data_IF_348829293574
#
_entry.id   IF_348829293574
#
_cell.length_a   1.000
_cell.length_b   1.000
_cell.length_c   1.000
_cell.angle_alpha   90.00
_cell.angle_beta   90.00
_cell.angle_gamma   90.00
#
_symmetry.space_group_name_H-M   'P 1'
#
loop_
_entity.id
_entity.type
_entity.pdbx_description
1 polymer ?
#
# COMPACT_ATOMS: atom_id res chain seq x y z
N UNK A 1 4.39 3.94 -2.61
CA UNK A 1 4.19 2.77 -3.76
C UNK A 1 4.92 1.50 -3.96
N UNK A 2 4.30 0.96 -2.55
CA UNK A 2 5.21 -0.58 -2.24
C UNK A 2 4.39 -1.61 -3.16
N UNK A 3 4.91 -2.24 -4.07
CA UNK A 3 4.81 -2.87 -4.82
C UNK A 3 5.43 -4.52 -4.43
N UNK A 4 5.37 -5.13 -3.21
CA UNK A 4 6.09 -6.56 -3.69
C UNK A 4 5.21 -7.24 -4.10
N UNK A 5 6.09 -7.22 -5.29
CA UNK A 5 5.58 -8.67 -6.09
C UNK A 5 6.31 -9.86 -4.87
N UNK A 6 5.62 -10.64 -4.91
CA UNK A 6 5.79 -12.42 -4.13
C UNK A 6 7.05 -12.25 -4.94
N UNK A 7 8.51 -13.06 -4.36
CA UNK A 7 9.49 -13.66 -4.96
C UNK A 7 8.96 -14.92 -5.43
N UNK A 8 9.34 -15.43 -6.46
CA UNK A 8 8.93 -16.61 -7.18
C UNK A 8 9.32 -17.69 -6.53
N UNK A 9 8.27 -18.44 -5.54
CA UNK A 9 8.05 -19.21 -4.43
C UNK A 9 8.01 -20.51 -5.07
N UNK A 10 8.74 -21.39 -5.01
CA UNK A 10 8.46 -22.65 -5.74
C UNK A 10 7.39 -23.62 -4.93
N UNK A 11 6.44 -23.84 -5.79
CA UNK A 11 5.13 -24.96 -5.86
C UNK A 11 5.82 -26.13 -5.20
N UNK A 12 5.08 -26.93 -3.95
CA UNK A 12 5.88 -28.16 -3.76
C UNK A 12 4.88 -28.96 -4.58
N UNK A 13 5.77 -29.66 -5.44
CA UNK A 13 4.79 -30.68 -5.95
C UNK A 13 4.46 -31.61 -5.47
N UNK A 14 2.77 -32.11 -5.97
CA UNK A 14 2.02 -32.82 -4.60
C UNK A 14 3.14 -34.53 -5.06
N UNK A 15 3.11 -34.70 -3.26
CA UNK A 15 3.17 -35.98 -3.37
C UNK A 15 2.97 -37.18 -3.83
N UNK A 16 3.62 -37.87 -4.45
CA UNK A 16 3.02 -39.07 -5.50
C UNK A 16 2.66 -40.23 -4.21
N UNK A 17 1.16 -40.51 -4.22
CA UNK A 17 1.08 -41.89 -3.66
C UNK A 17 1.82 -42.99 -3.88
N UNK A 18 2.75 -43.39 -2.23
CA UNK A 18 3.10 -44.85 -2.42
C UNK A 18 3.99 -45.07 -0.87
N UNK A 19 3.46 -46.03 -0.54
CA UNK A 19 4.06 -46.79 0.72
C UNK A 19 5.16 -46.73 1.23
N UNK A 20 5.47 -47.21 2.25
CA UNK A 20 6.60 -48.16 3.16
C UNK A 20 7.10 -46.80 4.43
N UNK A 21 7.12 -48.68 5.35
CA UNK A 21 7.51 -47.98 6.63
C UNK A 21 8.84 -47.46 7.31
N UNK A 22 9.62 -47.51 8.40
CA UNK A 22 10.61 -47.10 9.09
C UNK A 22 11.57 -45.71 9.13
N UNK A 23 11.09 -45.32 10.44
CA UNK A 23 12.42 -44.01 10.90
C UNK A 23 11.82 -42.35 10.44
N UNK A 24 11.71 -42.23 11.45
CA UNK A 24 11.39 -40.96 11.65
C UNK A 24 12.81 -40.15 12.83
N UNK A 25 13.63 -39.29 11.75
CA UNK A 25 14.28 -38.50 12.39
C UNK A 25 13.25 -37.78 12.60
N UNK A 26 13.81 -36.26 13.43
CA UNK A 26 12.94 -35.38 14.29
C UNK A 26 12.84 -34.19 12.93
N UNK A 27 11.99 -34.60 12.31
CA UNK A 27 12.12 -33.22 11.04
C UNK A 27 11.13 -32.54 11.17
N UNK A 28 11.82 -31.22 10.53
CA UNK A 28 11.24 -29.94 11.14
C UNK A 28 9.48 -29.83 10.68
N UNK A 29 9.22 -28.83 11.90
CA UNK A 29 7.71 -28.14 11.43
C UNK A 29 7.76 -27.93 9.85
N UNK A 30 6.95 -28.66 9.19
CA UNK A 30 6.52 -27.97 8.04
C UNK A 30 5.57 -27.23 8.35
N UNK A 31 6.05 -26.12 8.50
CA UNK A 31 5.11 -24.86 8.48
C UNK A 31 4.56 -24.34 6.76
N UNK A 32 2.92 -24.40 7.24
CA UNK A 32 1.99 -24.13 5.94
C UNK A 32 2.42 -23.17 5.17
N UNK A 33 2.78 -22.99 4.14
CA UNK A 33 2.70 -21.82 3.16
C UNK A 33 2.11 -20.53 3.90
N UNK A 34 0.91 -20.89 4.42
CA UNK A 34 -0.48 -20.11 4.92
C UNK A 34 0.48 -19.33 6.58
N UNK A 35 1.62 -19.84 7.27
CA UNK A 35 2.13 -19.62 8.69
C UNK A 35 3.06 -19.30 8.00
N UNK A 36 3.95 -18.91 7.30
CA UNK A 36 4.80 -18.06 6.49
C UNK A 36 4.55 -16.72 6.40
N UNK A 37 3.77 -17.07 5.48
CA UNK A 37 2.65 -16.00 5.10
C UNK A 37 2.35 -14.60 6.28
N UNK A 38 2.05 -15.42 7.28
CA UNK A 38 1.41 -14.95 8.51
C UNK A 38 2.96 -13.95 9.37
N UNK A 39 4.05 -14.92 9.05
CA UNK A 39 5.12 -14.05 10.08
C UNK A 39 5.72 -12.95 9.20
N UNK A 40 5.31 -12.86 7.67
CA UNK A 40 6.04 -11.87 6.76
C UNK A 40 5.38 -10.58 6.70
N UNK A 41 4.02 -10.81 7.64
CA UNK A 41 2.78 -9.55 7.39
C UNK A 41 1.98 -9.44 6.24
N UNK A 42 1.99 -10.49 5.26
CA UNK A 42 1.55 -10.44 4.33
C UNK A 42 0.38 -11.39 3.81
N UNK A 43 -0.66 -11.45 3.31
CA UNK A 43 -2.58 -11.25 3.16
C UNK A 43 -1.83 -12.76 2.16
N UNK A 44 -2.99 -14.06 1.96
CA UNK A 44 -2.19 -15.13 1.14
C UNK A 44 -2.39 -14.58 -0.30
N UNK A 45 -3.37 -13.82 -0.51
CA UNK A 45 -3.90 -13.34 -1.98
C UNK A 45 -3.72 -11.55 -2.04
N UNK A 46 -3.57 -10.80 -3.17
CA UNK A 46 -2.99 -9.80 -2.96
C UNK A 46 -4.47 -9.06 -2.63
N UNK A 47 -5.37 -8.03 -1.90
CA UNK A 47 -5.84 -7.16 -2.04
C UNK A 47 -5.57 -6.23 -3.51
N UNK A 48 -6.90 -6.23 -4.28
CA UNK A 48 -6.86 -5.63 -5.41
C UNK A 48 -7.72 -4.74 -5.67
N UNK A 49 -8.50 -4.38 -4.62
CA UNK A 49 -9.15 -3.24 -4.77
C UNK A 49 -8.46 -1.97 -4.47
N UNK A 50 -9.07 -1.17 -5.85
CA UNK A 50 -8.44 0.38 -5.97
C UNK A 50 -9.45 1.05 -5.77
N UNK A 51 -9.09 2.39 -4.65
CA UNK A 51 -9.13 3.34 -4.16
C UNK A 51 -8.96 4.57 -5.49
N UNK A 52 -9.35 4.77 -6.53
CA UNK A 52 -9.07 5.66 -7.15
C UNK A 52 -9.43 7.22 -6.89
N UNK A 53 -9.24 7.93 -7.69
CA UNK A 53 -10.10 9.42 -7.96
C UNK A 53 -9.30 10.10 -8.95
N UNK A 54 -9.79 11.32 -9.02
CA UNK A 54 -9.36 12.61 -10.13
C UNK A 54 -9.85 13.68 -10.28
N UNK A 55 -9.33 14.99 -10.90
CA UNK A 55 -9.78 16.08 -10.75
C UNK A 55 -8.83 16.94 -11.77
N UNK A 56 -9.46 17.86 -11.77
CA UNK A 56 -9.01 19.12 -13.10
C UNK A 56 -9.30 20.41 -12.49
N UNK A 57 -8.47 21.26 -12.56
CA UNK A 57 -8.06 22.89 -12.15
C UNK A 57 -7.87 23.64 -13.23
N UNK A 58 -8.86 24.59 -13.64
CA UNK A 58 -8.81 24.96 -14.84
C UNK A 58 -8.17 26.44 -14.76
N UNK A 59 -7.80 27.14 -13.53
CA UNK A 59 -6.75 28.11 -13.32
C UNK A 59 -5.73 27.74 -13.37
N UNK A 60 -5.42 26.73 -12.24
CA UNK A 60 -3.65 26.34 -12.96
C UNK A 60 -3.31 25.81 -14.05
N UNK A 61 -4.56 25.08 -15.08
CA UNK A 61 -4.25 24.38 -15.63
C UNK A 61 -4.00 22.53 -15.86
N UNK A 62 -4.85 22.15 -15.00
CA UNK A 62 -3.88 21.08 -14.51
C UNK A 62 -5.27 19.81 -14.43
N UNK A 63 -4.74 18.69 -15.01
CA UNK A 63 -6.00 17.43 -14.96
C UNK A 63 -4.83 16.44 -14.08
N UNK A 64 -5.42 16.01 -13.14
CA UNK A 64 -4.75 14.55 -12.38
C UNK A 64 -5.78 13.71 -11.87
N UNK A 65 -5.03 12.35 -11.93
CA UNK A 65 -5.74 10.92 -11.43
C UNK A 65 -4.69 10.66 -10.39
N UNK A 66 -5.14 9.34 -9.51
CA UNK A 66 -4.98 9.29 -8.44
C UNK A 66 -5.25 7.43 -8.23
N UNK A 67 -4.18 6.63 -7.74
CA UNK A 67 -5.00 5.44 -7.40
C UNK A 67 -4.16 4.81 -6.34
N UNK A 68 -4.80 4.23 -5.37
CA UNK A 68 -4.24 3.25 -4.02
C UNK A 68 -4.72 2.00 -4.68
N UNK A 69 -3.75 0.92 -3.73
CA UNK A 69 -3.84 -0.28 -3.91
C UNK A 69 -3.24 -1.57 -3.31
N UNK A 70 -3.82 -1.76 -1.76
CA UNK A 70 -3.18 -2.29 -1.11
C UNK A 70 -2.15 -3.65 -1.18
N UNK A 71 -2.31 -4.61 -2.04
CA UNK A 71 -1.95 -5.74 -2.69
C UNK A 71 -1.85 -7.08 -1.46
N UNK A 72 -0.29 -7.31 -1.19
CA UNK A 72 0.07 -8.28 -0.71
C UNK A 72 0.42 -8.00 0.88
N UNK A 73 -0.02 -6.77 1.58
CA UNK A 73 0.14 -6.29 2.37
C UNK A 73 -1.17 -6.67 3.45
N UNK A 74 -0.86 -6.87 4.96
CA UNK A 74 -1.66 -7.14 5.76
C UNK A 74 -2.41 -5.52 6.13
N UNK A 75 -2.03 -4.34 5.95
CA UNK A 75 -3.12 -3.11 5.69
C UNK A 75 -2.21 -2.15 4.94
N UNK A 76 -2.93 -0.99 4.45
CA UNK A 76 -2.56 -0.46 3.60
C UNK A 76 -2.12 0.96 4.18
N UNK A 77 -0.55 1.08 4.40
CA UNK A 77 -0.24 2.13 4.97
C UNK A 77 -0.06 3.59 4.37
N UNK A 78 0.22 3.37 3.09
CA UNK A 78 0.19 4.99 2.43
C UNK A 78 -1.07 5.63 2.24
N UNK A 79 -0.90 6.99 2.13
CA UNK A 79 -1.71 8.13 2.06
C UNK A 79 -1.47 9.06 1.20
N UNK A 80 -2.24 9.69 0.47
CA UNK A 80 -1.43 10.76 -0.52
C UNK A 80 -2.83 12.22 0.05
N UNK A 81 -2.05 13.23 -0.89
CA UNK A 81 -2.44 14.62 -0.84
C UNK A 81 -2.91 14.74 -2.78
N UNK A 82 -4.01 15.38 -2.80
CA UNK A 82 -4.38 15.77 -4.44
C UNK A 82 -5.33 16.56 -4.60
N UNK A 83 -4.13 17.87 -3.73
CA UNK A 83 -5.21 19.23 -3.87
C UNK A 83 -4.90 20.29 -4.87
N UNK A 84 -5.42 20.92 -5.79
CA UNK A 84 -5.21 21.96 -6.67
C UNK A 84 -5.49 23.06 -5.82
N UNK A 85 -5.41 23.29 -4.75
CA UNK A 85 -5.06 24.66 -4.19
C UNK A 85 -5.01 24.88 -2.79
N UNK A 86 -3.56 25.35 -2.67
CA UNK A 86 -2.84 25.48 -1.69
C UNK A 86 -3.15 25.95 -0.38
N UNK A 87 -3.70 27.73 -0.34
CA UNK A 87 -3.87 28.03 0.55
C UNK A 87 -4.84 29.55 -0.18
N UNK A 88 -6.02 29.67 0.66
CA UNK A 88 -6.71 30.44 -0.26
C UNK A 88 -6.33 32.03 0.44
N UNK A 89 -6.14 32.98 -0.52
CA UNK A 89 -6.15 34.19 -0.03
C UNK A 89 -7.04 34.39 0.93
N UNK A 90 -7.02 35.65 2.52
CA UNK A 90 -7.50 35.22 3.97
C UNK A 90 -7.64 37.16 3.95
N UNK A 91 -8.98 37.04 4.47
CA UNK A 91 -8.67 38.77 4.62
C UNK A 91 -7.51 39.26 5.97
N UNK A 92 -6.84 38.57 6.52
CA UNK A 92 -5.60 38.56 7.34
C UNK A 92 -4.99 37.48 6.92
N UNK A 93 -4.70 37.60 6.03
CA UNK A 93 -3.26 36.85 5.05
C UNK A 93 -3.39 37.27 3.63
N UNK A 94 -3.34 38.37 2.97
CA UNK A 94 -3.01 38.44 1.44
C UNK A 94 -2.01 37.92 1.10
N UNK A 95 -1.98 37.65 -0.20
CA UNK A 95 -1.15 36.35 -1.18
C UNK A 95 -0.68 35.30 -0.82
N UNK A 96 -2.28 34.29 -0.38
CA UNK A 96 -2.71 32.85 -0.74
C UNK A 96 -1.71 32.32 -1.85
N UNK A 97 -1.73 31.21 -1.69
CA UNK A 97 -1.35 30.42 -2.84
C UNK A 97 -2.89 29.79 -3.62
N UNK A 98 -3.43 30.58 -4.00
CA UNK A 98 -4.78 30.26 -4.64
C UNK A 98 -4.83 29.13 -5.92
N UNK A 99 -3.69 29.39 -6.58
CA UNK A 99 -3.16 29.33 -8.21
C UNK A 99 -1.96 27.66 -8.27
N UNK A 100 -1.86 27.55 -6.60
CA UNK A 100 -0.85 26.22 -6.61
C UNK A 100 -1.42 25.46 -6.23
N UNK A 101 -1.15 23.88 -7.06
CA UNK A 101 -1.34 22.71 -6.55
C UNK A 101 -0.35 22.03 -5.42
N UNK A 102 -0.50 21.06 -4.59
CA UNK A 102 0.28 19.85 -4.07
C UNK A 102 -0.38 18.56 -4.13
N UNK A 103 0.83 17.70 -4.48
CA UNK A 103 0.77 16.38 -4.85
C UNK A 103 1.48 15.64 -4.31
N UNK A 104 1.18 14.67 -3.27
CA UNK A 104 1.95 13.75 -2.62
C UNK A 104 1.50 12.55 -1.88
N UNK A 105 2.48 11.89 -1.34
CA UNK A 105 2.36 9.99 -1.28
C UNK A 105 2.95 9.87 -0.67
N UNK A 106 2.37 9.36 0.25
CA UNK A 106 3.27 9.56 1.95
C UNK A 106 3.31 7.76 2.36
N UNK A 107 4.66 6.88 2.38
CA UNK A 107 4.74 5.18 2.28
C UNK A 107 4.66 5.35 3.52
N UNK A 108 3.66 4.69 4.89
CA UNK A 108 3.93 4.27 5.49
C UNK A 108 4.45 3.26 6.16
N UNK A 109 5.16 3.01 6.92
CA UNK A 109 6.11 2.35 7.59
C UNK A 109 5.65 2.07 9.22
N UNK A 110 5.55 0.99 9.77
CA UNK A 110 5.19 0.94 10.97
C UNK A 110 3.87 1.03 11.74
N UNK A 111 2.86 1.35 10.36
CA UNK A 111 1.64 1.57 10.72
C UNK A 111 1.27 3.11 9.94
N UNK A 112 -0.26 3.13 9.64
CA UNK A 112 -0.72 4.34 8.97
C UNK A 112 -0.93 5.61 9.40
N UNK A 113 -0.58 5.92 10.74
CA UNK A 113 -0.90 7.21 11.57
C UNK A 113 -0.20 8.15 11.19
N UNK A 114 1.27 8.37 10.91
CA UNK A 114 1.64 9.07 9.97
C UNK A 114 1.59 9.96 9.10
N UNK A 115 1.53 8.41 8.11
CA UNK A 115 0.86 9.02 7.08
C UNK A 115 -0.33 9.79 6.52
N UNK A 116 -1.13 9.23 7.49
CA UNK A 116 -2.68 9.95 7.04
C UNK A 116 -2.48 11.59 8.34
N UNK A 117 -1.41 11.35 8.90
CA UNK A 117 -1.80 12.45 9.65
C UNK A 117 -0.90 13.66 9.02
N UNK A 118 0.26 13.07 8.00
CA UNK A 118 0.53 14.20 6.71
C UNK A 118 -0.09 14.36 5.77
N UNK A 119 -1.25 13.40 5.52
CA UNK A 119 -2.31 13.52 3.92
C UNK A 119 -3.13 14.65 4.86
N UNK A 120 -3.61 15.53 6.14
CA UNK A 120 -4.30 16.07 6.67
C UNK A 120 -3.89 17.37 7.44
N UNK A 121 -2.59 17.31 7.11
CA UNK A 121 -1.95 18.38 8.36
C UNK A 121 -0.79 18.90 7.10
N UNK A 122 -0.29 18.31 6.58
CA UNK A 122 0.97 19.17 4.78
C UNK A 122 -0.17 19.92 4.29
N UNK A 123 0.47 21.90 4.33
CA UNK A 123 0.10 22.54 3.96
C UNK A 123 -0.40 22.25 1.78
#
# INVERSE_FOLDING_TARGET
LKAVRRPPGVFPSSPPAGGGAMGQPLSGMSFSSAEELLLLGDLPRPNTDKASGNGKAGLAGLLWGHSCMQGWRDSMEDAHIANARLLPSRPNRPGGWSETAIFAVMDGHGGEQVARFCELHLP
#
